data_IF_877594187107
#
_entry.id   IF_877594187107
#
_cell.length_a   1.000
_cell.length_b   1.000
_cell.length_c   1.000
_cell.angle_alpha   90.00
_cell.angle_beta   90.00
_cell.angle_gamma   90.00
#
_symmetry.space_group_name_H-M   'P 1'
#
loop_
_entity.id
_entity.type
_entity.pdbx_description
1 polymer ?
#
# COMPACT_ATOMS: atom_id res chain seq x y z
N UNK A 1 -3.92 12.85 22.04
CA UNK A 1 -3.31 12.72 20.79
C UNK A 1 -4.37 13.42 19.56
N UNK A 2 -4.00 14.37 19.06
CA UNK A 2 -5.16 15.26 19.05
C UNK A 2 -5.87 15.20 17.77
N UNK A 3 -6.98 15.85 17.20
CA UNK A 3 -7.32 15.77 15.77
C UNK A 3 -6.58 16.25 14.38
N UNK A 4 -5.23 16.91 15.25
CA UNK A 4 -4.88 17.24 14.04
C UNK A 4 -3.39 16.55 13.67
N UNK A 5 -2.94 15.34 14.86
CA UNK A 5 -2.13 14.30 14.13
C UNK A 5 -2.54 13.32 12.90
N UNK A 6 -3.99 13.10 13.18
CA UNK A 6 -4.46 12.15 11.91
C UNK A 6 -4.60 13.32 10.75
N UNK A 7 -4.91 14.44 11.17
CA UNK A 7 -5.14 15.35 9.54
C UNK A 7 -3.61 15.59 8.85
N UNK A 8 -2.79 15.88 9.88
CA UNK A 8 -1.26 15.76 9.84
C UNK A 8 -0.61 14.78 8.68
N UNK A 9 -1.22 13.64 9.11
CA UNK A 9 -0.85 11.98 8.55
C UNK A 9 -1.72 11.87 7.39
N UNK A 10 -3.05 12.08 7.03
CA UNK A 10 -3.60 12.21 6.30
C UNK A 10 -2.48 13.46 4.65
N UNK A 11 -2.53 14.74 5.43
CA UNK A 11 -1.31 15.28 4.18
C UNK A 11 -0.61 14.97 3.81
N UNK A 12 -0.02 14.45 4.78
CA UNK A 12 1.26 13.80 4.49
C UNK A 12 1.20 12.41 4.00
N UNK A 13 0.38 11.46 3.72
CA UNK A 13 -0.02 10.60 3.00
C UNK A 13 -0.44 11.05 1.18
N UNK A 14 -1.00 12.37 1.40
CA UNK A 14 -1.56 12.99 0.20
C UNK A 14 -0.51 13.40 -1.23
N UNK A 15 0.53 13.80 0.00
CA UNK A 15 2.26 14.46 -0.70
C UNK A 15 2.61 13.54 -1.08
N UNK A 16 3.45 12.68 -0.37
CA UNK A 16 3.77 11.25 -1.17
C UNK A 16 3.49 10.61 -1.68
N UNK A 17 1.48 10.33 -2.23
CA UNK A 17 1.82 9.81 -3.11
C UNK A 17 1.38 11.25 -4.51
N UNK A 18 1.41 12.49 -4.32
CA UNK A 18 1.12 13.48 -5.14
C UNK A 18 2.95 13.13 -5.86
N UNK A 19 4.02 13.01 -4.79
CA UNK A 19 5.26 13.06 -4.99
C UNK A 19 5.99 11.95 -5.79
N UNK A 20 5.18 10.69 -6.00
CA UNK A 20 5.19 9.57 -6.76
C UNK A 20 4.74 9.46 -7.81
N UNK A 21 3.30 10.55 -7.57
CA UNK A 21 3.12 10.72 -9.22
C UNK A 21 3.43 11.39 -10.31
N UNK A 22 4.24 12.22 -10.28
CA UNK A 22 5.55 13.07 -10.50
C UNK A 22 6.60 12.04 -11.22
N UNK A 23 6.60 11.27 -10.95
CA UNK A 23 7.78 10.03 -11.15
C UNK A 23 7.12 8.25 -11.71
N UNK A 24 5.66 8.91 -11.42
CA UNK A 24 4.90 7.22 -12.29
C UNK A 24 5.91 6.98 -13.00
N UNK A 25 5.95 7.36 -14.15
CA UNK A 25 6.86 6.66 -15.08
C UNK A 25 7.82 5.90 -14.94
N UNK A 26 8.51 5.75 -13.95
CA UNK A 26 9.71 5.03 -13.50
C UNK A 26 8.81 3.78 -12.71
N UNK A 27 8.11 3.81 -12.30
CA UNK A 27 7.44 2.44 -11.93
C UNK A 27 6.20 1.65 -12.96
N UNK A 28 6.37 2.50 -13.77
CA UNK A 28 5.03 1.77 -14.75
C UNK A 28 5.79 0.59 -15.84
N UNK A 29 4.77 -0.79 -16.22
CA UNK A 29 5.52 -1.67 -17.19
C UNK A 29 6.07 -0.76 -18.25
N UNK A 30 5.22 -0.17 -18.81
CA UNK A 30 5.49 0.76 -19.79
C UNK A 30 5.15 1.99 -20.01
N UNK A 31 6.96 2.87 -19.56
CA UNK A 31 6.74 4.01 -19.08
C UNK A 31 6.51 5.29 -19.97
N UNK A 32 6.70 4.95 -21.25
CA UNK A 32 5.97 6.05 -22.48
C UNK A 32 4.48 5.62 -22.45
N UNK A 33 3.82 4.43 -22.26
CA UNK A 33 2.49 4.24 -22.55
C UNK A 33 1.23 4.27 -21.53
N UNK A 34 2.18 4.05 -20.10
CA UNK A 34 1.01 3.62 -19.00
C UNK A 34 0.74 4.80 -18.08
N UNK A 35 -0.77 5.01 -17.82
CA UNK A 35 -0.92 6.21 -17.20
C UNK A 35 -0.90 7.35 -17.95
N UNK A 36 -0.49 7.71 -19.01
CA UNK A 36 0.05 8.63 -20.03
C UNK A 36 -1.53 9.07 -20.78
N UNK A 37 -2.27 8.58 -20.90
CA UNK A 37 -3.46 9.55 -20.68
C UNK A 37 -4.59 9.85 -20.00
N UNK A 38 -5.65 10.71 -20.46
CA UNK A 38 -6.63 11.24 -19.78
C UNK A 38 -7.80 10.05 -19.50
N UNK A 39 -7.28 9.41 -18.83
CA UNK A 39 -8.34 8.13 -18.46
C UNK A 39 -9.06 8.71 -17.33
N UNK A 40 -10.24 7.61 -16.80
CA UNK A 40 -11.03 7.78 -15.73
C UNK A 40 -10.25 7.16 -14.40
N UNK A 41 -8.90 6.91 -14.65
CA UNK A 41 -8.40 6.37 -13.65
C UNK A 41 -6.65 7.10 -13.77
N UNK A 42 -6.31 7.63 -13.05
CA UNK A 42 -5.15 8.44 -13.02
C UNK A 42 -4.30 7.71 -12.10
N UNK A 43 -2.95 7.61 -12.12
CA UNK A 43 -1.85 7.02 -11.03
C UNK A 43 -1.88 7.23 -10.07
N UNK A 44 -1.99 8.36 -9.90
CA UNK A 44 -2.69 9.25 -8.21
C UNK A 44 -4.18 8.52 -7.90
N UNK A 45 -4.99 8.50 -8.75
CA UNK A 45 -5.65 8.28 -8.49
C UNK A 45 -6.14 6.54 -8.24
N UNK A 46 -5.44 5.77 -8.60
CA UNK A 46 -4.79 4.29 -8.53
C UNK A 46 -4.26 3.83 -7.31
N UNK A 47 -3.22 4.43 -7.00
CA UNK A 47 -2.80 4.61 -5.95
C UNK A 47 -4.02 5.05 -4.71
N UNK A 48 -4.96 6.14 -4.56
CA UNK A 48 -5.33 6.57 -3.62
C UNK A 48 -5.89 5.50 -2.80
N UNK A 49 -6.48 4.95 -4.49
CA UNK A 49 -8.04 4.24 -4.31
C UNK A 49 -7.24 2.65 -3.58
N UNK A 50 -6.14 2.31 -4.16
CA UNK A 50 -5.38 1.23 -3.09
C UNK A 50 -5.15 1.27 -1.57
N UNK A 51 -4.60 2.20 -1.51
CA UNK A 51 -4.22 2.43 -0.12
C UNK A 51 -5.43 2.58 1.09
N UNK A 52 -6.64 2.99 0.44
CA UNK A 52 -8.30 3.20 0.88
C UNK A 52 -8.97 2.36 0.74
N UNK A 53 -8.86 0.84 -0.05
CA UNK A 53 -9.53 -0.29 -0.54
C UNK A 53 -9.47 -1.15 0.92
N UNK A 54 -10.85 -1.43 1.59
CA UNK A 54 -11.35 -1.97 2.67
C UNK A 54 -11.57 -3.58 2.35
N UNK A 55 -12.38 -3.75 3.27
CA UNK A 55 -12.74 -5.15 2.64
C UNK A 55 -13.78 -6.01 1.80
N UNK A 56 -14.74 -5.06 0.93
CA UNK A 56 -15.46 -4.96 -0.13
C UNK A 56 -15.33 -5.68 -1.14
N UNK A 57 -16.20 -5.77 -1.85
CA UNK A 57 -15.59 -6.28 -3.30
C UNK A 57 -14.72 -5.46 -4.24
N UNK A 58 -14.32 -5.03 -5.40
CA UNK A 58 -13.48 -4.32 -5.88
C UNK A 58 -14.83 -3.33 -6.56
N UNK A 59 -15.65 -4.18 -7.04
CA UNK A 59 -16.90 -3.05 -7.85
C UNK A 59 -17.38 -2.11 -6.84
N UNK A 60 -17.65 -2.72 -5.67
CA UNK A 60 -17.98 -2.07 -4.47
C UNK A 60 -17.19 -0.57 -4.42
N UNK A 61 -15.74 -1.20 -3.60
CA UNK A 61 -14.59 -0.09 -3.59
C UNK A 61 -14.65 1.26 -4.60
N UNK A 62 -14.87 0.65 -5.98
CA UNK A 62 -14.94 1.45 -6.87
C UNK A 62 -16.01 2.66 -6.67
N UNK A 63 -17.55 1.65 -6.90
CA UNK A 63 -18.32 2.57 -6.49
C UNK A 63 -18.02 3.80 -5.18
N UNK A 64 -17.90 3.06 -4.17
CA UNK A 64 -17.70 4.16 -3.07
C UNK A 64 -16.46 5.07 -3.10
N UNK A 65 -15.38 5.11 -3.78
CA UNK A 65 -14.63 5.85 -3.85
C UNK A 65 -14.68 6.91 -5.11
N UNK A 66 -15.51 6.79 -6.28
CA UNK A 66 -16.12 7.80 -6.96
C UNK A 66 -17.03 8.56 -6.52
N UNK A 67 -17.72 8.11 -5.68
CA UNK A 67 -19.15 8.11 -4.68
C UNK A 67 -20.31 8.30 -5.49
N UNK A 68 -20.19 6.75 -5.89
CA UNK A 68 -21.18 6.72 -6.90
C UNK A 68 -21.71 7.49 -8.33
N UNK A 69 -20.67 7.85 -8.81
CA UNK A 69 -20.41 8.53 -10.25
C UNK A 69 -20.58 7.71 -11.28
N UNK A 70 -21.02 8.40 -12.56
CA UNK A 70 -21.01 7.87 -13.79
C UNK A 70 -19.39 7.93 -14.62
N UNK A 71 -18.73 8.65 -13.90
CA UNK A 71 -17.53 8.85 -13.95
C UNK A 71 -16.22 7.34 -13.48
N UNK A 72 -16.95 6.94 -12.34
CA UNK A 72 -16.39 5.48 -11.69
C UNK A 72 -16.16 4.65 -13.10
N UNK A 73 -14.66 3.94 -12.86
CA UNK A 73 -14.39 3.17 -14.16
C UNK A 73 -14.92 1.89 -13.70
N UNK A 74 -14.93 0.78 -14.77
CA UNK A 74 -15.64 -0.43 -15.07
C UNK A 74 -14.15 -0.97 -13.55
N UNK A 75 -14.50 -2.07 -13.14
CA UNK A 75 -13.94 -3.29 -12.61
C UNK A 75 -12.47 -3.92 -13.15
N UNK A 76 -13.15 -3.73 -14.49
CA UNK A 76 -12.17 -4.90 -15.76
C UNK A 76 -10.79 -3.51 -16.22
N UNK A 77 -11.21 -1.77 -16.09
CA UNK A 77 -10.22 -1.08 -16.52
C UNK A 77 -9.12 -1.06 -15.04
N UNK A 78 -10.04 -0.83 -13.63
CA UNK A 78 -8.81 -1.00 -12.56
C UNK A 78 -8.31 -2.23 -12.96
N UNK A 79 -8.47 -3.46 -13.10
CA UNK A 79 -7.60 -4.47 -13.56
C UNK A 79 -6.53 -4.81 -14.25
N UNK A 80 -6.71 -3.99 -15.32
CA UNK A 80 -5.48 -3.55 -16.26
C UNK A 80 -4.50 -2.31 -15.67
N UNK A 81 -5.51 -1.46 -15.10
CA UNK A 81 -3.77 -0.46 -14.28
C UNK A 81 -3.16 -0.97 -13.49
N UNK A 82 -3.93 -2.13 -12.35
CA UNK A 82 -3.17 -3.11 -11.81
C UNK A 82 -2.19 -3.86 -12.10
N UNK A 83 -1.96 -4.63 -13.54
CA UNK A 83 -1.02 -4.50 -13.89
C UNK A 83 0.70 -3.66 -14.64
N UNK A 84 -0.02 -2.37 -14.54
CA UNK A 84 1.19 -2.01 -15.21
C UNK A 84 1.56 -0.87 -14.10
N UNK A 85 1.53 -0.76 -12.86
CA UNK A 85 2.58 -0.93 -11.70
C UNK A 85 3.26 -1.61 -11.25
N UNK A 86 4.81 -1.27 -11.38
CA UNK A 86 5.77 -2.48 -10.62
C UNK A 86 5.40 -2.35 -9.31
N UNK A 87 6.13 -3.61 -8.38
CA UNK A 87 5.93 -3.59 -6.83
C UNK A 87 6.70 -2.54 -6.51
N UNK A 88 7.87 -1.99 -6.60
CA UNK A 88 8.96 -0.92 -6.55
C UNK A 88 8.06 0.36 -6.04
N UNK A 89 7.37 0.73 -6.87
CA UNK A 89 6.38 2.00 -6.42
C UNK A 89 5.93 1.83 -5.34
N UNK A 90 5.32 0.39 -5.19
CA UNK A 90 4.30 0.25 -3.58
C UNK A 90 5.95 0.93 -2.69
N UNK A 91 6.92 -0.11 -2.90
CA UNK A 91 8.09 -0.29 -2.09
C UNK A 91 8.33 1.67 -1.56
N UNK A 92 8.86 2.05 -2.31
CA UNK A 92 9.31 3.65 -2.36
C UNK A 92 8.14 4.40 -1.59
N UNK A 93 7.07 4.11 -1.72
CA UNK A 93 5.80 5.44 -1.43
C UNK A 93 5.71 4.89 -0.01
N UNK A 94 6.09 3.65 0.32
CA UNK A 94 6.01 3.19 1.90
C UNK A 94 7.24 3.87 2.75
N UNK A 95 8.46 3.55 1.62
CA UNK A 95 9.76 4.73 2.41
C UNK A 95 9.56 5.66 2.47
N UNK A 96 8.95 6.50 1.65
CA UNK A 96 8.92 8.12 1.68
C UNK A 96 7.99 8.43 2.85
N UNK A 97 6.80 7.82 2.57
CA UNK A 97 5.79 8.08 3.62
C UNK A 97 6.14 7.88 5.25
N UNK A 98 6.95 6.90 5.28
CA UNK A 98 7.35 6.47 6.77
C UNK A 98 8.57 7.38 7.04
N UNK A 99 9.18 7.72 6.70
CA UNK A 99 10.50 8.91 6.89
C UNK A 99 9.68 10.03 7.43
N UNK A 100 8.32 10.50 6.08
CA UNK A 100 7.88 12.07 6.78
C UNK A 100 7.40 11.92 7.56
N UNK A 101 6.57 10.77 8.10
CA UNK A 101 6.02 10.91 9.55
C UNK A 101 6.43 10.30 10.57
N UNK A 102 7.68 9.76 10.27
CA UNK A 102 9.16 10.86 11.41
C UNK A 102 9.76 12.11 11.70
N UNK A 103 9.24 12.13 11.00
CA UNK A 103 9.28 14.29 11.11
C UNK A 103 8.03 14.99 12.16
N UNK A 104 7.14 13.99 11.77
CA UNK A 104 5.45 14.75 12.75
C UNK A 104 6.11 14.25 14.35
N UNK A 105 6.65 13.54 14.54
CA UNK A 105 7.05 12.64 15.95
C UNK A 105 7.58 13.04 16.88
N UNK A 106 8.06 13.88 17.18
CA UNK A 106 9.57 14.50 17.45
C UNK A 106 9.50 13.81 19.28
N UNK A 107 8.84 13.38 20.16
CA UNK A 107 8.66 13.10 21.31
C UNK A 107 9.44 11.64 21.64
N UNK A 108 10.38 11.90 21.73
CA UNK A 108 11.21 10.46 22.30
C UNK A 108 10.80 10.02 23.55
N UNK A 109 10.33 8.43 23.78
CA UNK A 109 9.97 8.31 25.22
C UNK A 109 11.48 8.39 26.41
N UNK A 110 11.57 9.26 27.08
CA UNK A 110 12.73 8.82 27.18
C UNK A 110 14.59 9.08 26.87
N UNK A 111 14.33 9.40 25.60
CA UNK A 111 15.24 9.74 24.60
C UNK A 111 15.38 8.64 23.62
N UNK A 112 14.69 7.84 23.72
CA UNK A 112 14.11 6.82 22.92
C UNK A 112 12.89 6.44 21.82
N UNK A 113 13.59 5.68 20.69
CA UNK A 113 12.35 5.03 20.02
C UNK A 113 11.83 3.85 20.43
N UNK A 114 10.74 4.14 20.59
CA UNK A 114 10.02 2.39 21.14
C UNK A 114 9.44 1.79 20.02
N UNK A 115 10.38 0.46 19.37
CA UNK A 115 9.03 -0.25 18.52
C UNK A 115 9.14 -1.56 19.20
N UNK A 116 7.70 -1.68 18.68
CA UNK A 116 7.23 -3.21 18.73
C UNK A 116 7.76 -4.21 17.14
N UNK A 117 7.68 -5.06 17.57
CA UNK A 117 7.77 -6.20 16.24
C UNK A 117 6.75 -7.14 16.38
N UNK A 118 5.68 -7.22 15.44
CA UNK A 118 4.52 -8.63 15.40
C UNK A 118 5.36 -9.26 13.90
N UNK A 119 4.80 -10.50 14.23
CA UNK A 119 5.38 -11.31 13.09
C UNK A 119 3.77 -12.10 12.92
N UNK A 120 3.18 -12.23 11.53
CA UNK A 120 1.81 -12.66 11.09
C UNK A 120 2.25 -13.23 9.82
N UNK A 121 1.28 -14.74 9.69
CA UNK A 121 1.40 -15.49 8.45
C UNK A 121 0.67 -15.24 7.54
N UNK A 122 0.59 -14.79 6.55
CA UNK A 122 -0.10 -14.22 5.61
C UNK A 122 -0.22 -15.22 4.23
N UNK A 123 -1.68 -16.06 4.26
CA UNK A 123 -1.71 -17.22 3.23
C UNK A 123 -1.98 -16.21 1.66
N UNK A 124 -0.88 -17.03 0.83
CA UNK A 124 -0.97 -16.78 -0.30
C UNK A 124 -1.37 -18.20 -1.48
N UNK A 125 -1.83 -17.37 -2.56
CA UNK A 125 -2.05 -18.25 -3.55
C UNK A 125 -1.37 -19.59 -3.90
N UNK A 126 -2.07 -21.30 -3.46
CA UNK A 126 -1.35 -22.04 -3.40
C UNK A 126 -1.13 -22.33 -4.69
N UNK A 127 0.38 -22.56 -4.11
CA UNK A 127 1.79 -22.71 -5.45
C UNK A 127 2.60 -23.96 -4.85
N UNK A 128 2.01 -25.57 -4.65
CA UNK A 128 2.63 -26.67 -4.79
C UNK A 128 4.42 -26.92 -4.75
N UNK A 129 4.55 -25.66 -5.53
CA UNK A 129 5.54 -26.00 -6.88
C UNK A 129 6.88 -25.09 -5.96
N UNK A 130 6.01 -23.80 -5.47
CA UNK A 130 7.16 -23.17 -4.63
C UNK A 130 7.04 -23.47 -3.30
N UNK A 131 8.59 -24.44 -2.81
CA UNK A 131 8.88 -25.10 -1.61
C UNK A 131 9.07 -23.93 -0.60
N UNK A 132 9.60 -22.78 -0.71
CA UNK A 132 10.02 -21.57 -0.18
C UNK A 132 8.62 -21.28 0.78
N UNK A 133 7.65 -21.24 0.31
CA UNK A 133 6.11 -20.89 0.93
C UNK A 133 5.48 -21.95 1.29
N UNK A 134 5.47 -22.79 0.39
CA UNK A 134 4.82 -24.43 0.62
C UNK A 134 4.68 -25.00 2.26
N UNK A 135 3.70 -24.88 2.62
CA UNK A 135 3.24 -26.05 4.50
C UNK A 135 2.53 -27.00 4.00
N UNK A 136 3.70 -28.02 4.65
CA UNK A 136 2.83 -29.49 4.60
C UNK A 136 2.34 -29.63 5.42
N UNK A 137 1.16 -28.94 5.90
CA UNK A 137 0.18 -28.93 6.92
C UNK A 137 -1.28 -29.19 6.52
N UNK A 138 -2.14 -30.08 7.35
CA UNK A 138 -3.49 -30.89 6.70
C UNK A 138 -3.06 -31.54 5.39
N UNK A 139 -4.42 -32.26 4.59
CA UNK A 139 -4.49 -32.99 3.81
C UNK A 139 -4.31 -32.31 2.06
N UNK A 140 -3.64 -31.06 1.67
CA UNK A 140 -3.34 -30.19 0.81
C UNK A 140 -2.39 -29.12 0.77
N UNK A 141 -2.39 -29.22 1.89
CA UNK A 141 -1.02 -28.15 2.30
C UNK A 141 -1.46 -26.66 2.10
N UNK A 142 -0.46 -25.75 2.15
CA UNK A 142 -0.80 -24.83 1.89
C UNK A 142 0.32 -23.42 1.75
N UNK A 143 0.42 -22.25 1.02
CA UNK A 143 1.04 -21.61 0.68
C UNK A 143 1.04 -19.94 1.99
N UNK A 144 2.40 -20.20 2.71
CA UNK A 144 2.06 -18.61 3.48
C UNK A 144 3.88 -17.69 3.04
N UNK A 145 3.34 -16.73 3.96
CA UNK A 145 4.93 -15.72 4.01
C UNK A 145 4.53 -15.18 5.33
N UNK A 146 5.83 -15.72 5.90
CA UNK A 146 5.89 -14.59 6.99
C UNK A 146 6.41 -12.88 7.34
N UNK A 147 5.31 -12.47 7.71
CA UNK A 147 5.64 -11.14 7.88
C UNK A 147 6.28 -10.47 9.04
N UNK A 148 7.22 -10.08 9.24
CA UNK A 148 7.84 -9.21 10.50
C UNK A 148 7.17 -7.80 10.52
N UNK A 149 6.86 -7.34 11.07
CA UNK A 149 6.17 -6.00 10.65
C UNK A 149 7.17 -5.12 12.22
N UNK A 150 7.97 -4.54 12.40
CA UNK A 150 8.37 -3.05 12.97
C UNK A 150 6.88 -1.89 12.84
N UNK A 151 6.59 -1.89 14.41
CA UNK A 151 5.58 -0.85 14.68
C UNK A 151 6.83 0.66 15.52
N UNK A 152 6.24 1.21 15.07
CA UNK A 152 6.73 2.54 15.59
C UNK A 152 5.36 2.98 16.92
N UNK A 153 5.58 2.50 17.94
CA UNK A 153 4.77 2.70 19.08
C UNK A 153 4.47 4.05 19.43
N UNK A 154 5.09 5.29 18.84
CA UNK A 154 4.86 6.86 19.13
C UNK A 154 4.32 7.03 18.59
N UNK A 155 4.57 6.53 16.95
CA UNK A 155 3.99 7.60 15.95
C UNK A 155 2.98 6.74 15.30
N UNK A 156 2.63 5.17 15.45
CA UNK A 156 1.56 4.43 15.57
C UNK A 156 1.91 3.92 14.07
N UNK A 157 3.23 4.21 13.55
CA UNK A 157 3.44 3.63 12.19
C UNK A 157 4.50 2.54 11.97
N UNK A 158 3.93 1.70 10.88
CA UNK A 158 4.94 -0.06 10.82
C UNK A 158 5.51 0.61 9.59
N UNK A 159 7.17 -0.17 10.01
CA UNK A 159 8.32 -0.31 9.25
C UNK A 159 8.47 -1.49 9.05
N UNK A 160 7.98 -2.36 7.95
CA UNK A 160 8.79 -4.06 7.53
C UNK A 160 10.31 -3.56 7.14
N UNK A 161 10.89 -4.63 7.82
CA UNK A 161 11.72 -5.47 7.49
C UNK A 161 11.48 -6.82 7.13
N UNK A 162 11.15 -6.61 5.37
CA UNK A 162 11.05 -7.97 5.18
C UNK A 162 12.53 -9.26 5.19
N UNK A 163 12.62 -10.19 5.91
CA UNK A 163 13.68 -10.90 6.11
C UNK A 163 13.66 -11.95 4.89
#
# INVERSE_FOLDING_TARGET
>A
MTQNFLADLKTTLENCIAELDELHFMFCQNPEADFTGNRKLSFHDYIQFMVQMQSKSVSNEILDFFEHSLAAPAKSSFTQQHFKLQPEGWSVLFHIFVEQCRELSDQPYHGYRLLACDGSDVNIARDPEDERTFIHEGEKGYNAIHVNALYDIICLLYTSDAA
#
